data_IF_390217027241
#
_entry.id   IF_390217027241
#
_cell.length_a   1.000
_cell.length_b   1.000
_cell.length_c   1.000
_cell.angle_alpha   90.00
_cell.angle_beta   90.00
_cell.angle_gamma   90.00
#
_symmetry.space_group_name_H-M   'P 1'
#
loop_
_entity.id
_entity.type
_entity.pdbx_description
1 polymer ?
#
# COMPACT_ATOMS: atom_id res chain seq x y z
N UNK A 1 6.94 1.90 -33.94
CA UNK A 1 7.28 3.32 -34.29
C UNK A 1 6.84 3.81 -35.31
N UNK A 2 5.74 4.46 -34.98
CA UNK A 2 4.73 5.08 -36.06
C UNK A 2 5.09 6.69 -36.22
N UNK A 3 6.32 7.03 -37.34
CA UNK A 3 6.21 8.72 -37.45
C UNK A 3 4.98 9.21 -38.31
N UNK A 4 4.69 10.52 -37.77
CA UNK A 4 3.86 10.98 -38.51
C UNK A 4 4.13 12.40 -39.61
N UNK A 5 3.62 12.69 -40.71
CA UNK A 5 3.88 13.37 -42.15
C UNK A 5 4.72 14.57 -41.71
N UNK A 6 4.75 15.39 -40.04
CA UNK A 6 5.36 16.51 -39.71
C UNK A 6 6.70 16.60 -39.62
N UNK A 7 7.59 15.47 -39.48
CA UNK A 7 9.28 15.69 -39.50
C UNK A 7 9.98 16.15 -37.86
N UNK A 8 8.83 16.11 -37.37
CA UNK A 8 9.80 15.88 -35.31
C UNK A 8 9.71 14.50 -35.21
N UNK A 9 11.28 14.55 -35.03
CA UNK A 9 11.96 13.58 -34.46
C UNK A 9 11.96 13.47 -32.68
N UNK A 10 10.86 12.53 -32.40
CA UNK A 10 10.94 12.52 -31.06
C UNK A 10 11.64 12.38 -30.70
N UNK A 11 12.64 12.81 -29.62
CA UNK A 11 14.12 12.66 -28.61
C UNK A 11 14.85 13.33 -28.28
N UNK A 12 14.28 15.09 -28.39
CA UNK A 12 14.95 16.16 -28.16
C UNK A 12 14.41 17.01 -26.81
N UNK A 13 15.01 16.82 -25.51
CA UNK A 13 14.34 17.64 -24.77
C UNK A 13 14.55 19.47 -25.20
N UNK A 14 13.27 20.05 -24.98
CA UNK A 14 13.23 21.55 -24.71
C UNK A 14 11.97 21.74 -25.97
N UNK A 15 10.86 21.39 -25.69
CA UNK A 15 9.32 22.24 -25.87
C UNK A 15 8.80 22.13 -24.45
N UNK A 16 7.95 23.17 -24.03
CA UNK A 16 7.54 23.51 -23.04
C UNK A 16 6.44 22.26 -22.79
N UNK A 17 6.80 21.54 -21.75
CA UNK A 17 5.97 20.12 -21.46
C UNK A 17 4.35 20.67 -20.83
N UNK A 18 3.89 21.07 -21.72
CA UNK A 18 2.06 20.96 -21.44
C UNK A 18 1.39 20.02 -21.34
N UNK A 19 0.74 19.42 -20.29
CA UNK A 19 0.01 18.66 -19.63
C UNK A 19 -1.59 19.07 -20.05
N UNK A 20 -2.21 17.78 -20.53
CA UNK A 20 -3.82 18.19 -19.94
C UNK A 20 -4.00 18.27 -18.97
N UNK A 21 -4.71 19.10 -18.14
CA UNK A 21 -5.44 18.99 -16.99
C UNK A 21 -6.55 18.96 -16.95
N UNK A 22 -7.47 18.63 -15.85
CA UNK A 22 -9.01 19.00 -16.41
C UNK A 22 -9.22 19.74 -15.61
N UNK A 23 -9.91 21.02 -15.96
CA UNK A 23 -9.86 22.38 -15.27
C UNK A 23 -11.48 22.14 -14.72
N UNK A 24 -11.86 22.68 -13.28
CA UNK A 24 -13.26 22.94 -12.77
C UNK A 24 -13.29 24.53 -12.62
N UNK A 25 -14.49 25.11 -13.04
CA UNK A 25 -14.69 26.25 -12.70
C UNK A 25 -15.70 26.38 -11.72
N UNK A 26 -15.87 27.18 -11.28
CA UNK A 26 -17.16 27.97 -9.84
C UNK A 26 -18.34 27.68 -10.37
N UNK A 27 -18.50 27.48 -11.57
CA UNK A 27 -19.48 27.63 -12.45
C UNK A 27 -20.46 26.04 -12.77
N UNK A 28 -19.53 24.79 -12.31
CA UNK A 28 -19.68 23.77 -12.38
C UNK A 28 -19.21 22.81 -14.11
N UNK A 29 -18.58 24.08 -14.94
CA UNK A 29 -18.04 23.78 -16.52
C UNK A 29 -16.78 22.91 -15.81
N UNK A 30 -16.75 21.78 -16.30
CA UNK A 30 -15.46 21.17 -16.60
C UNK A 30 -14.21 21.10 -18.46
N UNK A 31 -13.62 21.29 -18.30
CA UNK A 31 -12.74 21.74 -19.60
C UNK A 31 -11.47 21.02 -19.33
N UNK A 32 -11.06 20.50 -20.63
CA UNK A 32 -9.58 19.73 -20.99
C UNK A 32 -8.61 21.08 -21.20
N UNK A 33 -7.89 21.76 -20.30
CA UNK A 33 -6.76 22.46 -20.61
C UNK A 33 -5.62 22.22 -20.93
N UNK A 34 -4.74 22.60 -22.01
CA UNK A 34 -2.88 22.22 -21.97
C UNK A 34 -2.06 23.32 -21.07
N UNK A 35 -2.00 22.95 -19.50
CA UNK A 35 -1.57 23.72 -18.60
C UNK A 35 -0.30 23.83 -18.88
N UNK A 36 1.16 24.23 -19.28
CA UNK A 36 2.32 24.38 -18.57
C UNK A 36 2.78 24.64 -16.83
N UNK A 37 3.92 24.25 -16.68
CA UNK A 37 4.03 24.64 -14.87
C UNK A 37 4.17 25.61 -15.09
N UNK A 38 4.72 27.14 -15.97
CA UNK A 38 4.58 28.10 -15.23
C UNK A 38 3.48 28.95 -15.83
N UNK A 39 2.25 27.98 -16.48
CA UNK A 39 1.23 28.94 -16.86
C UNK A 39 0.18 28.43 -15.43
N UNK A 40 0.45 27.63 -14.57
CA UNK A 40 0.22 26.92 -13.35
C UNK A 40 0.49 27.91 -12.23
N UNK A 41 1.70 28.39 -12.78
CA UNK A 41 2.12 29.28 -11.79
C UNK A 41 1.39 30.68 -11.52
N UNK A 42 1.75 31.11 -13.11
CA UNK A 42 1.28 32.39 -13.24
C UNK A 42 -0.61 32.59 -13.01
N UNK A 43 -1.32 31.38 -12.86
CA UNK A 43 -2.33 31.49 -12.10
C UNK A 43 -2.14 31.52 -10.80
N UNK A 44 -1.51 30.92 -9.99
CA UNK A 44 -1.34 31.11 -8.67
C UNK A 44 -0.95 32.49 -8.52
N UNK A 45 -0.03 33.03 -8.93
CA UNK A 45 0.45 33.73 -8.50
C UNK A 45 -0.73 35.39 -8.91
N UNK A 46 -1.49 35.43 -9.85
CA UNK A 46 -2.68 35.87 -10.45
C UNK A 46 -3.67 36.33 -9.50
N UNK A 47 -3.98 34.86 -8.91
CA UNK A 47 -4.70 34.67 -7.81
C UNK A 47 -4.43 35.35 -6.75
N UNK A 48 -3.19 35.58 -6.02
CA UNK A 48 -2.27 35.70 -4.75
C UNK A 48 -2.35 37.17 -5.15
N UNK A 49 -2.72 38.00 -5.96
CA UNK A 49 -2.51 39.63 -6.46
C UNK A 49 -2.31 40.72 -5.51
N UNK A 50 -3.35 40.50 -4.93
CA UNK A 50 -3.57 41.96 -3.71
C UNK A 50 -3.00 41.74 -2.09
N UNK A 51 -2.45 40.44 -1.86
CA UNK A 51 -1.79 40.14 -0.61
C UNK A 51 -0.44 40.11 -0.65
N UNK A 52 0.19 39.70 -1.85
CA UNK A 52 1.79 39.86 -1.55
C UNK A 52 2.54 41.47 -1.63
N UNK A 53 1.70 42.54 -2.06
CA UNK A 53 2.02 43.59 -1.65
C UNK A 53 1.81 44.55 -0.28
N UNK A 54 1.18 43.94 0.78
CA UNK A 54 0.77 44.76 1.75
C UNK A 54 2.32 44.38 2.68
N UNK A 55 2.86 43.20 2.42
CA UNK A 55 3.33 42.63 4.00
C UNK A 55 5.18 43.29 3.73
N UNK A 56 5.29 44.10 2.40
CA UNK A 56 7.06 44.62 2.35
C UNK A 56 6.59 46.26 2.06
N UNK A 57 5.56 47.15 2.03
CA UNK A 57 5.76 48.27 2.80
C UNK A 57 5.31 48.75 3.98
N UNK A 58 4.85 47.86 4.63
CA UNK A 58 4.76 48.69 6.02
C UNK A 58 5.68 48.37 7.48
N UNK A 59 6.88 47.56 6.66
CA UNK A 59 8.06 47.52 7.45
C UNK A 59 9.11 49.10 7.57
N UNK A 60 8.94 50.38 6.79
CA UNK A 60 9.32 51.38 6.82
C UNK A 60 8.89 52.44 7.44
N UNK A 61 8.36 52.38 8.57
CA UNK A 61 7.67 53.68 9.16
C UNK A 61 7.81 53.61 11.14
N UNK A 62 8.76 53.38 11.64
CA UNK A 62 8.50 53.97 13.05
C UNK A 62 9.98 53.66 13.80
N UNK A 63 11.04 54.47 14.11
CA UNK A 63 11.68 53.68 15.27
C UNK A 63 10.63 53.75 16.84
N UNK A 64 11.18 52.73 18.04
CA UNK A 64 10.78 52.39 19.10
C UNK A 64 11.64 53.74 19.80
N UNK A 65 10.49 54.92 20.66
CA UNK A 65 11.54 55.53 21.34
C UNK A 65 11.33 54.52 22.68
N UNK A 66 12.20 54.45 23.58
CA UNK A 66 12.13 54.04 25.04
C UNK A 66 11.68 54.79 25.93
N UNK A 67 10.62 54.48 26.10
CA UNK A 67 10.23 54.61 27.73
C UNK A 67 9.87 53.28 29.01
N UNK A 68 10.52 53.41 29.92
CA UNK A 68 10.96 52.06 30.67
C UNK A 68 9.32 51.96 31.64
N UNK A 69 8.24 51.05 32.16
CA UNK A 69 8.33 50.62 33.25
C UNK A 69 8.01 49.10 33.50
N UNK A 70 8.84 49.07 34.95
CA UNK A 70 8.86 48.16 35.03
C UNK A 70 7.10 47.13 35.43
N UNK A 71 6.84 45.54 35.99
CA UNK A 71 6.55 44.64 36.35
C UNK A 71 5.28 44.55 35.97
N UNK A 72 5.26 42.94 35.29
CA UNK A 72 4.43 41.87 35.70
C UNK A 72 4.13 40.74 34.59
N UNK A 73 3.85 39.88 35.27
CA UNK A 73 4.01 38.37 34.54
C UNK A 73 4.75 37.77 33.28
N UNK A 74 5.48 36.95 33.38
CA UNK A 74 6.07 36.00 32.86
C UNK A 74 5.15 34.90 32.36
N UNK A 75 3.89 35.08 31.69
CA UNK A 75 3.50 34.41 31.17
C UNK A 75 2.29 34.87 30.12
N UNK A 76 2.46 35.27 28.45
CA UNK A 76 1.74 35.56 27.80
C UNK A 76 2.41 35.38 26.68
N UNK A 77 1.60 34.58 25.80
CA UNK A 77 1.55 33.83 24.07
C UNK A 77 2.59 34.18 23.42
N UNK A 78 3.36 32.65 23.33
CA UNK A 78 4.22 32.82 21.93
C UNK A 78 3.01 32.97 20.71
N UNK A 79 2.03 32.97 21.04
CA UNK A 79 0.62 33.27 19.47
C UNK A 79 0.83 34.44 18.83
N UNK A 80 1.61 35.49 18.97
CA UNK A 80 1.87 36.68 18.38
C UNK A 80 3.15 36.76 17.39
N UNK A 81 3.87 35.49 16.40
CA UNK A 81 4.99 35.67 15.86
C UNK A 81 3.94 35.13 14.50
N UNK A 82 3.76 36.39 13.52
CA UNK A 82 3.26 36.39 12.18
C UNK A 82 3.89 35.00 11.65
N UNK A 83 3.05 34.60 10.84
CA UNK A 83 3.17 33.20 10.44
C UNK A 83 3.50 33.63 8.94
N UNK A 84 4.59 33.41 8.38
CA UNK A 84 4.97 33.98 7.27
C UNK A 84 4.98 32.28 6.44
N UNK A 85 3.46 32.66 5.70
CA UNK A 85 2.95 31.58 4.82
C UNK A 85 3.78 31.86 3.41
N UNK A 86 4.40 29.94 2.75
CA UNK A 86 5.47 30.46 2.14
C UNK A 86 4.38 30.86 0.32
N UNK A 87 4.94 31.28 -0.26
CA UNK A 87 4.28 30.76 -1.76
C UNK A 87 4.81 30.20 -2.45
N UNK A 88 4.22 29.56 -3.67
CA UNK A 88 4.67 28.36 -4.38
C UNK A 88 5.77 28.63 -4.65
N UNK A 89 6.66 27.28 -4.83
CA UNK A 89 7.60 27.23 -5.58
C UNK A 89 7.70 26.18 -6.50
N UNK A 90 8.38 26.38 -7.94
CA UNK A 90 8.45 25.95 -8.99
C UNK A 90 8.54 24.23 -8.63
N UNK A 91 9.24 23.93 -7.23
CA UNK A 91 9.92 22.82 -6.80
C UNK A 91 8.43 22.30 -5.90
N UNK A 92 7.54 22.47 -5.41
CA UNK A 92 5.83 22.52 -5.41
C UNK A 92 5.17 21.56 -6.09
N UNK A 93 5.39 22.26 -7.66
CA UNK A 93 4.98 22.08 -8.98
C UNK A 93 5.47 20.47 -9.28
N UNK A 94 6.55 20.57 -9.30
CA UNK A 94 8.25 19.03 -9.59
C UNK A 94 7.15 18.22 -9.19
N UNK A 95 6.70 18.12 -8.06
CA UNK A 95 6.09 17.33 -6.86
C UNK A 95 5.04 16.54 -7.61
N UNK A 96 4.25 17.12 -8.72
CA UNK A 96 2.59 16.82 -9.40
C UNK A 96 3.32 16.28 -10.49
N UNK A 97 4.60 16.30 -10.59
CA UNK A 97 4.79 15.33 -11.83
C UNK A 97 5.38 13.77 -11.93
N UNK A 98 4.65 12.99 -12.66
CA UNK A 98 4.68 11.85 -12.63
C UNK A 98 5.77 11.09 -12.73
N UNK A 99 6.81 11.79 -13.65
CA UNK A 99 8.71 11.57 -13.79
C UNK A 99 9.27 11.47 -12.07
N UNK A 100 8.75 13.02 -11.40
CA UNK A 100 9.55 13.22 -10.17
C UNK A 100 8.77 12.47 -8.83
N UNK A 101 7.86 11.69 -9.21
CA UNK A 101 6.91 10.98 -8.19
C UNK A 101 7.49 9.73 -7.77
N UNK A 102 9.33 9.74 -7.83
CA UNK A 102 9.78 7.83 -7.52
C UNK A 102 9.50 7.77 -6.68
N UNK A 103 8.90 8.37 -5.39
CA UNK A 103 8.27 7.91 -4.02
C UNK A 103 6.68 8.37 -4.31
N UNK A 104 5.94 6.86 -4.56
CA UNK A 104 4.15 7.30 -4.47
C UNK A 104 3.64 7.24 -3.93
N UNK A 105 4.32 8.60 -2.37
CA UNK A 105 4.61 9.21 -1.24
C UNK A 105 2.69 9.96 -1.50
N UNK A 106 1.85 9.71 -0.70
CA UNK A 106 0.67 10.67 -1.10
C UNK A 106 1.02 12.08 -0.33
N UNK A 107 0.93 13.31 -0.38
CA UNK A 107 1.28 14.51 -0.11
C UNK A 107 0.08 15.75 -0.19
N UNK A 108 -0.31 16.21 0.71
CA UNK A 108 -1.03 17.50 0.78
C UNK A 108 0.05 18.60 1.18
N UNK A 109 0.06 20.19 0.47
CA UNK A 109 0.75 20.76 1.08
C UNK A 109 0.16 22.04 0.67
N UNK A 110 -0.41 22.95 1.55
CA UNK A 110 -1.01 24.11 1.96
C UNK A 110 -0.03 25.45 1.26
N UNK A 111 -0.46 26.16 0.82
CA UNK A 111 0.63 27.60 0.11
C UNK A 111 -0.32 28.66 0.32
N UNK A 112 0.49 29.55 -0.03
CA UNK A 112 -0.30 30.35 -0.63
C UNK A 112 -1.53 30.89 -1.52
N UNK A 113 -2.47 31.29 -1.07
CA UNK A 113 -3.38 30.86 -2.23
C UNK A 113 -4.04 29.45 -2.94
N UNK A 114 -2.98 28.71 -2.55
CA UNK A 114 -2.88 27.88 -3.27
C UNK A 114 -2.69 26.26 -2.40
N UNK A 115 -3.66 25.34 -3.18
CA UNK A 115 -3.67 23.66 -2.21
C UNK A 115 -2.98 22.64 -3.29
N UNK A 116 -2.31 22.02 -2.88
CA UNK A 116 -1.51 21.34 -3.64
C UNK A 116 -1.80 19.68 -3.40
N UNK A 117 -2.48 19.06 -4.35
CA UNK A 117 -2.61 17.28 -3.48
C UNK A 117 -2.05 16.85 -4.57
N UNK A 118 -0.89 16.33 -3.87
CA UNK A 118 -0.13 14.79 -4.84
C UNK A 118 -1.09 13.39 -4.19
N UNK A 119 -1.83 12.66 -4.82
CA UNK A 119 -1.75 11.75 -4.46
C UNK A 119 -1.93 10.50 -6.26
N UNK A 120 -1.80 9.34 -5.60
CA UNK A 120 -1.76 8.29 -6.82
C UNK A 120 -3.84 7.82 -7.13
N UNK A 121 -3.57 7.69 -8.35
CA UNK A 121 -3.90 8.31 -9.71
C UNK A 121 -3.87 9.60 -9.59
N UNK A 122 -4.91 10.26 -8.68
CA UNK A 122 -4.81 11.60 -8.65
C UNK A 122 -4.27 13.14 -8.26
N UNK A 123 -3.72 13.81 -9.07
CA UNK A 123 -2.68 15.37 -8.64
C UNK A 123 -3.95 16.62 -8.91
N UNK A 124 -3.72 17.12 -8.04
CA UNK A 124 -4.65 18.61 -8.41
C UNK A 124 -3.99 19.79 -7.70
N UNK A 125 -4.29 21.19 -8.45
CA UNK A 125 -4.26 22.02 -7.83
C UNK A 125 -4.88 22.86 -7.38
N UNK A 126 -5.96 22.80 -6.11
CA UNK A 126 -6.95 23.52 -5.83
C UNK A 126 -6.83 25.40 -5.86
N UNK A 127 -7.51 26.17 -6.24
CA UNK A 127 -7.52 27.77 -6.32
C UNK A 127 -8.96 28.25 -5.58
N UNK A 128 -8.78 29.67 -5.64
CA UNK A 128 -10.05 29.54 -4.87
C UNK A 128 -11.26 29.37 -5.75
N UNK A 129 -11.06 29.74 -7.15
CA UNK A 129 -11.91 29.55 -8.28
C UNK A 129 -12.17 28.69 -8.98
N UNK A 130 -10.63 27.67 -9.51
CA UNK A 130 -10.63 27.15 -10.47
C UNK A 130 -9.89 25.81 -9.71
N UNK A 131 -10.22 24.80 -9.82
CA UNK A 131 -9.62 23.37 -9.73
C UNK A 131 -8.93 23.09 -11.33
N UNK A 132 -7.60 22.31 -11.16
CA UNK A 132 -6.95 21.54 -11.92
C UNK A 132 -6.23 20.17 -11.47
N UNK A 133 -7.10 19.44 -12.21
CA UNK A 133 -6.76 18.12 -12.20
C UNK A 133 -5.81 17.82 -13.39
N UNK A 134 -4.60 16.65 -12.75
CA UNK A 134 -4.62 16.17 -13.81
C UNK A 134 -4.50 14.66 -13.40
N UNK A 135 -4.47 13.91 -14.40
CA UNK A 135 -4.82 12.51 -14.35
C UNK A 135 -3.87 11.75 -15.37
N UNK A 136 -3.56 10.41 -15.27
CA UNK A 136 -3.04 10.10 -16.09
C UNK A 136 -4.02 9.58 -17.80
N UNK A 137 -2.98 9.36 -19.04
CA UNK A 137 -3.82 9.47 -20.06
C UNK A 137 -4.60 7.55 -20.05
N UNK A 138 -5.49 7.95 -20.81
CA UNK A 138 -6.74 6.38 -20.72
C UNK A 138 -7.69 6.78 -19.01
N UNK A 139 -7.73 7.75 -18.47
CA UNK A 139 -8.69 7.47 -16.80
C UNK A 139 -9.58 8.20 -17.50
N UNK A 140 -10.49 7.57 -18.62
CA UNK A 140 -12.00 8.15 -18.66
C UNK A 140 -13.09 7.70 -17.45
N UNK A 141 -12.81 6.58 -16.98
CA UNK A 141 -13.61 6.45 -15.55
C UNK A 141 -13.28 6.83 -14.67
N UNK A 142 -12.21 7.40 -14.32
CA UNK A 142 -11.99 8.74 -12.98
C UNK A 142 -12.55 9.79 -13.36
N UNK A 143 -12.33 10.43 -14.38
CA UNK A 143 -12.54 11.09 -15.06
C UNK A 143 -14.54 11.46 -14.90
N UNK A 144 -15.00 10.60 -15.38
CA UNK A 144 -16.54 10.02 -15.26
C UNK A 144 -17.07 10.42 -13.92
N UNK A 145 -16.23 9.93 -13.04
CA UNK A 145 -16.48 9.92 -11.80
C UNK A 145 -16.23 11.02 -11.04
N UNK A 146 -15.11 12.03 -11.44
CA UNK A 146 -15.00 13.04 -10.52
C UNK A 146 -15.93 14.07 -10.84
N UNK A 147 -16.06 14.32 -12.67
CA UNK A 147 -17.43 15.11 -12.97
C UNK A 147 -18.41 15.08 -12.27
N UNK A 148 -18.86 13.63 -11.88
CA UNK A 148 -20.45 13.07 -11.47
C UNK A 148 -20.36 13.80 -9.76
N UNK A 149 -19.05 13.47 -9.15
CA UNK A 149 -19.05 14.07 -7.56
C UNK A 149 -19.04 15.27 -7.36
N UNK A 150 -18.07 16.10 -8.41
CA UNK A 150 -18.07 17.68 -8.58
C UNK A 150 -19.70 18.25 -8.99
N UNK A 151 -20.08 17.75 -9.64
CA UNK A 151 -21.67 18.70 -9.99
C UNK A 151 -22.82 17.76 -8.78
N UNK A 152 -22.44 16.81 -8.25
CA UNK A 152 -23.39 16.60 -7.06
C UNK A 152 -23.16 17.24 -5.36
N UNK A 153 -22.05 17.79 -5.43
CA UNK A 153 -21.50 18.74 -4.66
C UNK A 153 -21.49 20.26 -4.45
N UNK A 154 -21.87 20.38 -5.78
CA UNK A 154 -22.38 22.10 -6.37
C UNK A 154 -23.78 22.45 -6.37
N UNK A 155 -24.53 21.15 -6.44
CA UNK A 155 -26.27 20.89 -6.09
C UNK A 155 -26.16 21.55 -4.46
N UNK A 156 -25.43 21.18 -3.43
CA UNK A 156 -24.98 21.56 -2.22
C UNK A 156 -24.67 22.71 -1.96
N UNK A 157 -24.74 24.18 -2.64
CA UNK A 157 -24.05 25.41 -2.52
C UNK A 157 -23.74 26.19 -1.69
N UNK A 158 -23.79 25.77 -0.27
CA UNK A 158 -23.66 26.27 0.87
C UNK A 158 -22.19 26.11 1.11
N UNK A 159 -21.51 25.09 0.36
CA UNK A 159 -19.96 25.42 1.00
C UNK A 159 -19.25 26.33 -0.15
N UNK A 160 -18.12 26.80 0.39
CA UNK A 160 -17.02 27.31 -0.82
C UNK A 160 -16.41 26.92 -1.79
N UNK A 161 -15.89 26.97 -2.85
CA UNK A 161 -15.36 26.25 -3.51
C UNK A 161 -14.01 25.21 -3.52
N UNK A 162 -13.10 25.99 -2.70
CA UNK A 162 -12.04 24.77 -2.35
C UNK A 162 -12.39 24.18 -1.40
N UNK A 163 -13.18 23.85 -0.97
CA UNK A 163 -13.43 22.46 -0.01
C UNK A 163 -14.75 21.87 -0.82
N UNK A 164 -15.73 22.24 -1.51
CA UNK A 164 -15.94 21.53 -2.51
C UNK A 164 -15.19 20.67 -3.31
N UNK A 165 -14.03 21.02 -3.86
CA UNK A 165 -12.95 20.53 -4.61
C UNK A 165 -12.40 19.95 -3.80
N UNK A 166 -11.18 20.00 -2.53
CA UNK A 166 -11.17 19.04 -2.01
C UNK A 166 -11.93 18.33 -1.69
N UNK A 167 -13.01 18.25 -1.16
CA UNK A 167 -14.01 16.91 -1.06
C UNK A 167 -14.02 16.03 -2.05
N UNK A 168 -14.31 16.97 -3.41
CA UNK A 168 -14.46 15.81 -4.47
C UNK A 168 -13.81 14.94 -5.12
N UNK A 169 -12.32 15.33 -4.81
CA UNK A 169 -11.04 14.78 -4.85
C UNK A 169 -11.09 13.62 -3.76
N UNK A 170 -11.28 13.88 -2.09
CA UNK A 170 -10.78 12.93 -1.04
C UNK A 170 -12.08 11.67 -1.40
N UNK A 171 -13.41 12.19 -1.99
CA UNK A 171 -14.24 11.00 -1.98
C UNK A 171 -14.22 10.59 -3.77
N UNK A 172 -13.45 10.56 -4.50
CA UNK A 172 -13.00 10.14 -4.87
C UNK A 172 -12.02 9.57 -5.18
N UNK A 173 -10.28 9.33 -4.49
CA UNK A 173 -9.64 9.05 -3.70
C UNK A 173 -10.63 7.60 -2.78
N UNK A 174 -11.04 7.76 -2.04
CA UNK A 174 -12.00 6.79 -1.02
C UNK A 174 -12.67 5.91 -1.71
N UNK A 175 -13.53 6.31 -2.90
CA UNK A 175 -14.04 5.52 -3.77
C UNK A 175 -12.97 4.38 -4.59
N UNK A 176 -12.25 5.15 -4.83
CA UNK A 176 -11.05 4.19 -5.83
C UNK A 176 -10.80 3.04 -4.66
N UNK A 177 -10.32 3.36 -3.64
CA UNK A 177 -9.83 2.21 -2.38
C UNK A 177 -10.61 1.85 -2.00
N UNK A 178 -11.90 1.92 -1.68
CA UNK A 178 -13.09 1.02 -1.84
C UNK A 178 -13.52 -0.03 -2.84
N UNK A 179 -13.42 0.81 -4.05
CA UNK A 179 -13.19 -0.34 -5.05
C UNK A 179 -12.21 -1.06 -5.40
N UNK A 180 -11.38 -1.33 -5.21
CA UNK A 180 -10.10 -2.20 -4.90
C UNK A 180 -10.20 -2.83 -4.14
N UNK A 181 -10.87 -2.85 -2.81
CA UNK A 181 -10.79 -3.60 -1.58
C UNK A 181 -12.20 -4.32 -2.43
N UNK A 182 -12.78 -4.05 -2.80
CA UNK A 182 -14.32 -5.19 -3.10
C UNK A 182 -13.66 -6.45 -4.04
N UNK A 183 -12.67 -5.46 -5.21
CA UNK A 183 -12.57 -6.25 -6.37
C UNK A 183 -11.47 -7.24 -5.70
N UNK A 184 -10.50 -6.75 -4.45
CA UNK A 184 -9.46 -7.91 -4.28
C UNK A 184 -10.03 -8.91 -3.30
N UNK A 185 -10.77 -8.77 -2.03
CA UNK A 185 -11.42 -9.00 -0.86
C UNK A 185 -11.78 -10.31 -1.02
N UNK A 186 -13.08 -10.37 -2.83
CA UNK A 186 -13.79 -11.45 -2.88
C UNK A 186 -12.91 -12.49 -3.56
N UNK A 187 -11.65 -12.15 -4.47
CA UNK A 187 -11.24 -13.38 -4.70
C UNK A 187 -9.88 -13.64 -4.30
N UNK A 188 -9.13 -12.90 -3.27
CA UNK A 188 -8.54 -13.83 -1.87
C UNK A 188 -9.28 -14.88 -1.28
N UNK A 189 -10.71 -14.30 -0.69
CA UNK A 189 -11.54 -15.29 -0.22
C UNK A 189 -11.51 -16.80 -0.95
N UNK A 190 -11.74 -16.92 -2.13
CA UNK A 190 -12.12 -17.90 -3.11
C UNK A 190 -11.08 -18.53 -2.97
N UNK A 191 -9.63 -17.98 -3.09
CA UNK A 191 -8.28 -18.22 -3.54
C UNK A 191 -8.33 -19.52 -1.84
N UNK A 192 -8.44 -18.54 -1.20
CA UNK A 192 -8.09 -19.41 0.37
C UNK A 192 -9.07 -20.52 0.61
N UNK A 193 -10.54 -20.29 0.26
CA UNK A 193 -10.74 -21.96 0.52
C UNK A 193 -10.91 -22.79 0.07
N UNK A 194 -10.29 -22.73 -1.85
CA UNK A 194 -9.66 -23.71 -2.46
C UNK A 194 -8.67 -23.89 -2.12
N UNK A 195 -7.46 -23.50 -1.71
CA UNK A 195 -6.67 -24.40 -0.32
C UNK A 195 -6.80 -24.86 1.26
N UNK A 196 -8.12 -24.66 1.10
CA UNK A 196 -8.46 -25.28 2.62
C UNK A 196 -8.56 -26.85 2.31
N UNK A 197 -9.28 -26.82 0.93
CA UNK A 197 -10.19 -28.07 -0.06
C UNK A 197 -8.87 -29.06 -0.21
N UNK A 198 -7.71 -28.64 -0.37
CA UNK A 198 -6.83 -29.75 -0.50
C UNK A 198 -6.45 -29.89 -2.11
N UNK A 199 -7.05 -29.57 -3.05
CA UNK A 199 -7.66 -30.19 -4.60
C UNK A 199 -6.31 -29.76 -5.48
N UNK A 200 -5.87 -28.25 -5.36
CA UNK A 200 -4.98 -27.48 -6.01
C UNK A 200 -3.87 -26.56 -5.65
N UNK A 201 -3.31 -26.90 -4.60
CA UNK A 201 -2.24 -26.52 -3.54
C UNK A 201 -1.23 -25.64 -4.51
N UNK A 202 -0.57 -26.07 -5.41
CA UNK A 202 0.77 -25.47 -6.11
C UNK A 202 0.17 -24.00 -6.80
N UNK A 203 -1.12 -24.34 -7.77
CA UNK A 203 -1.01 -23.62 -8.48
C UNK A 203 -1.88 -21.94 -7.67
N UNK A 204 -2.93 -22.56 -6.99
CA UNK A 204 -3.45 -21.63 -5.69
C UNK A 204 -2.35 -20.82 -5.08
N UNK A 205 -1.30 -21.64 -4.69
CA UNK A 205 -0.18 -20.41 -4.24
C UNK A 205 0.17 -19.47 -4.82
N UNK A 206 0.77 -19.61 -6.31
CA UNK A 206 0.97 -18.66 -7.45
C UNK A 206 -0.44 -17.26 -7.34
N UNK A 207 -1.38 -17.43 -7.32
CA UNK A 207 -2.48 -16.86 -7.17
C UNK A 207 -2.67 -15.99 -5.76
N UNK A 208 -2.24 -17.26 -4.57
CA UNK A 208 -2.44 -16.59 -3.76
C UNK A 208 -1.30 -15.45 -3.06
N UNK A 209 0.23 -15.48 -4.07
CA UNK A 209 1.37 -14.49 -4.19
C UNK A 209 0.61 -13.27 -4.81
N UNK A 210 0.01 -13.40 -5.42
CA UNK A 210 -0.25 -12.22 -6.85
C UNK A 210 -1.69 -11.31 -5.70
N UNK A 211 -2.04 -11.74 -5.41
CA UNK A 211 -3.40 -11.36 -4.16
C UNK A 211 -2.55 -10.56 -3.29
N UNK A 212 -1.54 -11.27 -2.57
CA UNK A 212 -1.12 -10.71 -1.49
C UNK A 212 -0.45 -9.44 -1.52
N UNK A 213 0.35 -9.12 -3.03
CA UNK A 213 0.97 -8.59 -3.48
C UNK A 213 0.59 -7.28 -3.70
N UNK A 214 -1.05 -7.58 -4.59
CA UNK A 214 -2.01 -6.38 -4.70
C UNK A 214 -2.52 -5.98 -3.69
N UNK A 215 -3.00 -6.78 -2.51
CA UNK A 215 -3.39 -6.34 -1.04
C UNK A 215 -2.18 -5.50 -0.17
N UNK A 216 -0.79 -5.62 -0.24
CA UNK A 216 0.32 -5.03 0.43
C UNK A 216 0.31 -3.60 -0.05
N UNK A 217 0.31 -3.94 -1.99
CA UNK A 217 0.19 -2.33 -2.34
C UNK A 217 -0.68 -1.59 -2.01
N UNK A 218 -1.73 -1.61 -2.10
CA UNK A 218 -3.27 -1.27 -1.38
C UNK A 218 -3.19 -0.57 0.05
N UNK A 219 -2.23 -1.19 0.64
CA UNK A 219 -2.34 -1.26 2.33
C UNK A 219 -1.32 -0.17 2.75
N UNK A 220 0.20 0.11 1.50
CA UNK A 220 0.65 0.94 1.57
C UNK A 220 0.14 1.93 1.07
N UNK A 221 -1.15 2.39 0.11
CA UNK A 221 -1.38 3.37 -0.61
C UNK A 221 -2.13 4.15 0.67
N UNK A 222 -3.28 2.95 1.46
CA UNK A 222 -4.03 3.05 2.35
C UNK A 222 -3.75 4.03 3.40
N UNK A 223 -2.55 3.48 3.98
CA UNK A 223 -1.94 3.76 5.05
C UNK A 223 -0.79 5.43 4.94
N UNK A 224 -0.72 5.19 3.51
CA UNK A 224 -0.01 6.66 3.20
C UNK A 224 -0.86 8.24 3.39
N UNK A 225 -2.17 7.66 2.91
CA UNK A 225 -3.16 8.49 2.51
C UNK A 225 -3.60 8.99 4.32
N UNK A 226 -3.93 7.36 5.14
CA UNK A 226 -4.18 7.96 6.23
C UNK A 226 -3.01 8.83 7.41
N UNK A 227 -1.87 8.49 6.88
CA UNK A 227 -0.61 9.22 7.53
C UNK A 227 -1.03 10.83 7.21
N UNK A 228 -1.22 11.09 5.59
CA UNK A 228 -1.16 12.09 5.39
C UNK A 228 -2.67 12.78 6.07
N UNK A 229 -3.82 12.52 6.25
CA UNK A 229 -4.89 13.13 6.88
C UNK A 229 -4.31 13.32 7.99
N UNK A 230 -3.91 13.02 8.81
CA UNK A 230 -3.49 12.50 10.24
C UNK A 230 -2.31 14.02 10.57
N UNK A 231 -1.36 13.82 9.81
CA UNK A 231 -0.49 15.00 9.29
C UNK A 231 -1.10 16.45 9.55
N UNK A 232 -2.06 16.47 8.70
CA UNK A 232 -2.85 17.65 8.08
C UNK A 232 -4.03 18.20 8.91
N UNK A 233 -4.05 17.48 9.66
CA UNK A 233 -5.56 17.68 10.85
C UNK A 233 -4.37 18.31 12.23
N UNK A 234 -3.39 17.38 12.41
CA UNK A 234 -2.58 17.96 13.63
C UNK A 234 -2.24 19.12 13.25
N UNK A 235 -1.87 19.79 11.97
CA UNK A 235 -1.28 20.84 11.82
C UNK A 235 -2.07 22.12 11.44
N UNK A 236 -2.46 23.05 12.57
CA UNK A 236 -3.00 23.94 12.68
C UNK A 236 -3.14 24.96 12.02
N UNK A 237 -1.32 25.45 11.30
CA UNK A 237 -1.43 26.33 10.46
C UNK A 237 -2.07 25.60 9.00
N UNK A 238 -1.64 24.77 8.50
CA UNK A 238 -2.74 23.93 7.09
C UNK A 238 -3.91 24.32 7.39
N UNK A 239 -4.54 23.91 8.47
CA UNK A 239 -6.17 24.11 8.91
C UNK A 239 -6.98 24.90 8.61
N UNK A 240 -6.28 26.42 9.16
CA UNK A 240 -6.26 27.71 8.92
C UNK A 240 -6.13 28.34 7.27
N UNK A 241 -5.23 27.78 7.05
CA UNK A 241 -4.87 27.77 5.25
C UNK A 241 -5.88 27.38 4.29
N UNK A 242 -6.45 26.06 4.41
CA UNK A 242 -6.98 25.74 3.74
C UNK A 242 -8.60 26.74 3.28
N UNK A 243 -8.62 27.91 3.96
CA UNK A 243 -9.54 28.77 3.93
C UNK A 243 -9.19 30.19 3.12
N UNK A 244 -8.82 29.29 1.48
CA UNK A 244 -8.74 30.34 0.52
C UNK A 244 -9.71 31.45 -0.01
N UNK A 245 -10.69 31.32 0.28
CA UNK A 245 -11.63 32.47 0.24
C UNK A 245 -12.09 33.21 1.26
N UNK A 246 -11.60 32.78 2.33
CA UNK A 246 -11.92 33.79 3.60
C UNK A 246 -10.17 34.58 3.57
N UNK A 247 -9.18 34.02 3.84
CA UNK A 247 -8.30 34.69 3.84
C UNK A 247 -8.04 35.33 2.67
N UNK A 248 -8.79 35.70 0.97
CA UNK A 248 -8.72 36.61 -0.27
C UNK A 248 -9.42 37.71 0.80
N UNK A 249 -10.31 37.26 1.18
CA UNK A 249 -11.59 38.31 1.53
C UNK A 249 -11.20 39.66 2.47
N UNK A 250 -10.51 38.77 3.56
CA UNK A 250 -10.21 39.33 4.93
C UNK A 250 -8.53 39.42 5.39
N UNK A 251 -7.31 40.01 4.50
CA UNK A 251 -6.29 39.96 4.82
C UNK A 251 -5.66 40.23 5.81
N UNK A 252 -6.11 41.22 6.67
CA UNK A 252 -6.32 41.16 8.10
C UNK A 252 -6.25 39.97 8.99
N UNK A 253 -7.16 38.69 8.38
CA UNK A 253 -7.22 37.45 8.88
C UNK A 253 -5.58 36.41 8.97
N UNK A 254 -5.18 36.78 7.65
CA UNK A 254 -3.39 36.71 7.77
C UNK A 254 -2.46 36.70 9.15
N UNK A 255 -2.64 38.06 9.41
CA UNK A 255 -2.56 38.75 10.77
C UNK A 255 -2.36 37.75 11.94
N UNK A 256 -3.39 37.07 12.15
CA UNK A 256 -4.24 36.35 13.37
C UNK A 256 -4.92 35.45 12.45
N UNK A 257 -4.29 34.34 12.02
CA UNK A 257 -4.09 33.59 11.39
C UNK A 257 -5.18 32.45 12.42
N UNK A 258 -4.98 32.03 13.47
CA UNK A 258 -5.93 31.38 14.43
C UNK A 258 -7.24 32.20 15.06
N UNK A 259 -7.45 33.05 14.37
CA UNK A 259 -8.59 33.88 15.15
C UNK A 259 -9.83 33.61 14.90
N UNK A 260 -10.08 32.72 13.53
CA UNK A 260 -11.35 32.00 13.19
C UNK A 260 -11.45 30.31 13.51
N UNK A 261 -12.70 29.78 13.41
CA UNK A 261 -12.62 28.27 13.99
C UNK A 261 -12.35 27.80 12.48
N UNK A 262 -12.28 26.48 12.64
CA UNK A 262 -11.90 25.90 11.76
C UNK A 262 -12.41 24.35 11.67
N UNK A 263 -13.74 24.41 12.77
CA UNK A 263 -14.12 23.15 12.66
C UNK A 263 -14.76 22.53 11.92
N UNK A 264 -15.47 23.45 10.67
CA UNK A 264 -16.26 23.13 9.27
C UNK A 264 -14.97 21.88 8.45
N UNK A 265 -13.94 22.57 8.29
CA UNK A 265 -12.92 21.65 7.71
C UNK A 265 -12.08 20.15 8.41
N UNK A 266 -11.72 20.85 9.72
CA UNK A 266 -11.92 19.33 10.62
C UNK A 266 -13.01 18.45 10.88
N UNK A 267 -14.43 18.61 10.66
CA UNK A 267 -15.10 17.97 10.54
C UNK A 267 -15.25 17.26 9.53
N UNK A 268 -15.41 17.44 8.36
CA UNK A 268 -15.52 17.07 6.69
C UNK A 268 -13.55 16.12 6.72
N UNK A 269 -13.02 16.24 6.93
CA UNK A 269 -11.74 15.50 7.03
C UNK A 269 -11.78 14.49 8.04
N UNK A 270 -12.09 14.95 9.07
CA UNK A 270 -12.53 13.44 10.16
C UNK A 270 -13.29 12.53 9.62
N UNK A 271 -14.36 12.82 9.11
CA UNK A 271 -15.38 11.73 8.09
C UNK A 271 -14.39 11.24 6.99
N UNK A 272 -13.65 11.73 6.28
CA UNK A 272 -12.91 11.03 5.59
C UNK A 272 -11.28 10.12 6.19
N UNK A 273 -10.85 10.36 6.89
CA UNK A 273 -10.17 9.68 7.65
C UNK A 273 -10.65 8.69 8.40
N UNK A 274 -11.88 8.78 9.18
CA UNK A 274 -13.35 7.30 9.44
C UNK A 274 -13.13 6.54 8.49
N UNK A 275 -13.15 6.78 6.79
CA UNK A 275 -13.63 6.06 5.90
C UNK A 275 -12.44 5.49 5.38
N UNK A 276 -10.79 5.69 5.64
CA UNK A 276 -9.68 5.78 4.68
C UNK A 276 -9.57 4.45 6.43
N UNK A 277 -9.85 4.72 7.55
CA UNK A 277 -9.83 3.71 8.80
C UNK A 277 -10.51 2.37 8.55
N UNK A 278 -11.94 2.48 8.04
CA UNK A 278 -12.62 1.52 8.00
C UNK A 278 -12.06 0.91 6.51
N UNK A 279 -11.54 1.39 5.82
CA UNK A 279 -10.91 0.54 4.34
C UNK A 279 -9.75 -0.15 4.87
N UNK A 280 -8.28 0.40 5.60
CA UNK A 280 -7.53 -0.09 6.25
C UNK A 280 -7.69 -1.25 7.21
N UNK A 281 -8.58 -1.18 7.92
CA UNK A 281 -8.92 -1.95 8.95
C UNK A 281 -9.72 -3.58 7.71
N UNK A 282 -10.66 -3.49 6.74
CA UNK A 282 -10.85 -4.52 6.16
C UNK A 282 -9.68 -5.23 5.67
N UNK A 283 -8.56 -4.03 4.82
CA UNK A 283 -7.04 -4.50 4.11
C UNK A 283 -6.84 -5.38 5.41
N UNK A 284 -6.28 -4.63 6.89
CA UNK A 284 -5.79 -5.65 7.47
C UNK A 284 -6.06 -7.19 7.64
N UNK A 285 -7.41 -7.05 7.80
CA UNK A 285 -7.75 -8.29 8.10
C UNK A 285 -7.45 -9.97 6.75
N UNK A 286 -7.96 -9.39 5.91
CA UNK A 286 -7.63 -10.13 4.50
C UNK A 286 -6.30 -10.02 4.55
N UNK A 287 -5.18 -9.49 5.14
CA UNK A 287 -3.71 -9.80 4.96
C UNK A 287 -3.70 -10.86 6.02
N UNK A 288 -3.95 -10.59 7.31
CA UNK A 288 -3.81 -11.49 8.19
C UNK A 288 -4.40 -12.75 8.04
N UNK A 289 -5.86 -12.83 7.22
CA UNK A 289 -6.66 -13.84 6.55
C UNK A 289 -5.44 -14.55 5.92
N UNK A 290 -5.16 -14.34 4.73
CA UNK A 290 -3.76 -14.69 4.07
C UNK A 290 -2.86 -15.60 5.01
N UNK A 291 -2.19 -14.82 5.81
CA UNK A 291 -0.44 -15.14 6.74
C UNK A 291 -1.21 -16.50 7.36
N UNK A 292 -2.22 -16.20 8.10
CA UNK A 292 -2.95 -17.76 8.72
C UNK A 292 -3.47 -18.82 7.81
N UNK A 293 -3.46 -18.80 6.49
CA UNK A 293 -3.55 -19.78 5.33
C UNK A 293 -2.30 -20.21 5.01
N UNK A 294 -1.28 -19.01 4.45
CA UNK A 294 -0.48 -19.60 4.32
C UNK A 294 0.64 -20.42 5.39
N UNK A 295 0.10 -20.07 6.69
CA UNK A 295 0.75 -20.91 7.96
C UNK A 295 -0.11 -22.50 8.05
N UNK A 296 -1.44 -22.64 7.61
CA UNK A 296 -1.57 -23.46 7.53
C UNK A 296 -1.47 -24.95 6.26
N UNK A 297 -1.16 -23.84 5.11
CA UNK A 297 -0.25 -24.65 4.28
C UNK A 297 0.67 -25.41 4.30
N UNK A 298 1.63 -24.44 4.98
CA UNK A 298 3.25 -24.88 4.94
C UNK A 298 2.97 -26.08 6.61
N UNK A 299 2.32 -25.72 7.20
CA UNK A 299 1.87 -27.25 8.01
C UNK A 299 1.59 -28.16 7.18
N UNK A 300 0.44 -28.31 6.39
CA UNK A 300 0.22 -29.53 5.77
C UNK A 300 1.42 -30.16 4.89
N UNK A 301 2.68 -29.01 4.07
CA UNK A 301 3.56 -29.58 3.46
C UNK A 301 4.75 -30.18 4.18
N UNK A 302 4.99 -29.22 5.53
CA UNK A 302 5.42 -29.99 6.17
C UNK A 302 5.26 -31.63 7.18
N UNK A 303 3.75 -31.61 7.19
CA UNK A 303 3.27 -33.08 7.08
C UNK A 303 3.42 -34.11 6.31
N UNK A 304 3.22 -33.41 4.89
CA UNK A 304 3.61 -34.65 3.75
C UNK A 304 5.03 -34.57 3.31
N UNK A 305 6.23 -33.73 3.82
CA UNK A 305 7.57 -34.18 3.90
C UNK A 305 8.07 -35.17 5.01
N UNK A 306 6.80 -34.86 6.10
CA UNK A 306 7.46 -35.60 7.61
C UNK A 306 7.04 -37.63 7.27
N UNK A 307 5.96 -37.27 5.88
CA UNK A 307 5.44 -38.29 5.77
C UNK A 307 6.22 -39.47 4.55
N UNK A 308 6.60 -38.61 4.07
CA UNK A 308 8.06 -39.21 2.86
C UNK A 308 8.77 -39.25 3.41
N UNK A 309 9.42 -38.60 4.66
CA UNK A 309 10.39 -39.16 5.09
C UNK A 309 10.17 -40.37 6.18
N UNK A 310 9.04 -40.52 6.59
CA UNK A 310 8.66 -41.68 7.53
C UNK A 310 8.55 -43.10 6.51
N UNK A 311 8.00 -43.03 5.39
CA UNK A 311 8.21 -43.93 4.16
C UNK A 311 9.69 -44.51 3.56
N UNK A 312 10.64 -43.52 3.17
CA UNK A 312 11.69 -43.47 3.28
C UNK A 312 12.74 -44.04 4.01
N UNK A 313 12.57 -43.87 5.71
CA UNK A 313 13.07 -44.43 6.53
C UNK A 313 12.41 -45.86 6.66
N UNK A 314 11.01 -46.41 6.44
CA UNK A 314 11.22 -47.59 6.12
C UNK A 314 11.46 -48.33 5.27
N UNK A 315 11.44 -48.11 4.11
CA UNK A 315 12.24 -48.81 2.83
C UNK A 315 13.59 -49.24 2.61
N UNK A 316 14.35 -48.11 3.72
CA UNK A 316 16.10 -47.68 3.79
C UNK A 316 16.14 -49.13 4.97
N UNK A 317 14.95 -49.33 6.43
CA UNK A 317 15.05 -50.09 7.36
C UNK A 317 14.72 -51.76 6.84
N UNK A 318 13.62 -51.38 5.88
CA UNK A 318 13.54 -52.79 5.12
C UNK A 318 14.69 -53.52 4.10
N UNK A 319 15.17 -52.77 3.21
CA UNK A 319 16.33 -52.92 2.61
C UNK A 319 17.36 -53.10 3.28
N UNK A 320 18.08 -52.76 4.83
CA UNK A 320 19.06 -52.73 5.19
C UNK A 320 18.92 -54.33 5.92
N UNK A 321 17.38 -54.71 6.68
CA UNK A 321 17.50 -55.89 6.77
C UNK A 321 16.97 -57.30 5.93
N UNK A 322 17.14 -57.00 4.56
CA UNK A 322 16.90 -57.85 3.70
C UNK A 322 18.60 -58.17 2.99
N UNK A 323 19.55 -57.60 3.00
CA UNK A 323 21.05 -57.36 2.86
C UNK A 323 21.47 -58.54 3.50
N UNK A 324 21.37 -58.26 5.02
CA UNK A 324 22.09 -59.47 5.88
C UNK A 324 22.07 -61.23 5.75
N UNK A 325 20.77 -61.58 5.14
CA UNK A 325 20.47 -62.82 4.43
C UNK A 325 20.87 -63.39 3.23
N UNK A 326 20.60 -61.61 2.84
CA UNK A 326 20.96 -62.15 1.26
C UNK A 326 22.58 -62.28 0.88
N UNK A 327 23.03 -61.70 1.56
CA UNK A 327 25.25 -62.03 1.94
C UNK A 327 25.06 -63.38 2.51
N UNK A 328 24.55 -63.66 3.71
CA UNK A 328 24.85 -65.28 3.85
C UNK A 328 24.07 -66.14 2.41
N UNK A 329 22.96 -66.01 1.88
CA UNK A 329 22.49 -66.37 1.15
C UNK A 329 23.66 -66.70 0.12
N UNK A 330 24.43 -65.75 -0.23
CA UNK A 330 25.83 -65.50 -1.48
C UNK A 330 26.63 -66.20 -1.42
N UNK A 331 27.22 -66.29 0.58
CA UNK A 331 28.32 -67.25 0.45
C UNK A 331 28.03 -68.58 0.64
N UNK A 332 26.36 -69.18 1.19
CA UNK A 332 26.14 -70.62 0.69
C UNK A 332 26.23 -70.83 -0.69
N UNK A 333 25.61 -70.13 -1.50
CA UNK A 333 25.39 -69.91 -3.24
C UNK A 333 26.67 -70.40 -3.95
N UNK A 334 27.92 -69.89 -3.25
CA UNK A 334 28.96 -69.95 -3.83
C UNK A 334 29.55 -71.85 -4.23
N UNK A 335 29.88 -71.32 -5.42
CA UNK A 335 30.24 -73.02 -6.10
C UNK A 335 31.71 -73.68 -4.94
N UNK A 336 31.54 -73.60 -3.95
CA UNK A 336 32.72 -73.95 -3.03
C UNK A 336 32.64 -75.42 -2.21
N UNK A 337 33.08 -76.59 -2.19
CA UNK A 337 33.27 -77.51 -2.01
C UNK A 337 33.34 -77.87 -0.40
N UNK A 338 31.92 -77.26 0.47
CA UNK A 338 31.80 -77.82 1.93
C UNK A 338 30.93 -78.61 2.21
N UNK A 339 31.93 -79.66 2.91
CA UNK A 339 31.44 -81.12 3.46
C UNK A 339 29.63 -81.22 4.37
N UNK A 340 29.61 -79.53 4.48
CA UNK A 340 28.36 -79.21 5.35
C UNK A 340 27.39 -79.40 5.06
N UNK A 341 27.21 -79.38 3.16
CA UNK A 341 26.19 -79.24 2.72
C UNK A 341 25.30 -81.25 2.39
N UNK A 342 26.23 -81.85 3.14
CA UNK A 342 25.53 -83.07 2.91
C UNK A 342 25.06 -83.69 4.01
N UNK A 343 24.37 -82.86 4.96
CA UNK A 343 23.98 -83.42 6.85
C UNK A 343 22.23 -82.76 6.05
N UNK A 344 21.55 -83.64 6.46
CA UNK A 344 19.93 -83.82 5.82
C UNK A 344 19.26 -82.52 6.70
N UNK A 345 19.31 -81.75 7.37
CA UNK A 345 18.96 -80.54 8.20
C UNK A 345 19.52 -79.48 8.01
N UNK A 346 21.09 -79.37 7.45
CA UNK A 346 21.26 -77.82 7.89
C UNK A 346 20.60 -76.49 6.66
N UNK A 347 20.30 -76.73 6.04
CA UNK A 347 19.60 -76.37 4.49
C UNK A 347 18.15 -75.23 5.67
N UNK A 348 17.44 -76.62 6.58
CA UNK A 348 16.55 -75.95 7.12
C UNK A 348 17.06 -74.76 8.47
N UNK A 349 17.85 -75.04 8.79
CA UNK A 349 18.62 -74.35 9.79
C UNK A 349 18.91 -73.29 9.44
N UNK A 350 19.49 -72.59 8.58
CA UNK A 350 20.45 -71.86 7.82
C UNK A 350 18.59 -70.85 7.38
N UNK A 351 17.90 -71.42 7.06
CA UNK A 351 17.04 -70.72 6.69
C UNK A 351 16.14 -69.90 7.66
N UNK A 352 15.67 -71.34 8.30
CA UNK A 352 15.19 -70.77 9.67
C UNK A 352 16.05 -69.48 10.64
N UNK A 353 17.44 -69.45 10.61
CA UNK A 353 18.27 -68.24 11.05
C UNK A 353 18.17 -66.76 10.59
N UNK A 354 17.91 -67.26 8.83
CA UNK A 354 17.80 -66.19 7.80
C UNK A 354 16.39 -65.27 8.39
N UNK A 355 15.63 -66.17 8.73
CA UNK A 355 14.33 -65.45 8.63
C UNK A 355 14.21 -64.84 10.02
N UNK A 356 15.15 -65.71 11.35
CA UNK A 356 15.04 -64.88 12.56
C UNK A 356 15.65 -63.19 12.54
N UNK A 357 17.05 -63.53 11.72
CA UNK A 357 17.68 -62.42 11.68
C UNK A 357 16.88 -61.20 10.92
N UNK A 358 15.88 -61.33 10.13
CA UNK A 358 15.19 -60.42 10.14
C UNK A 358 14.05 -60.04 10.50
N UNK A 359 13.31 -60.90 11.37
CA UNK A 359 12.09 -60.84 11.98
C UNK A 359 12.20 -60.13 13.39
N UNK A 360 13.46 -60.58 14.09
CA UNK A 360 13.86 -59.85 15.53
C UNK A 360 13.91 -58.71 15.49
N UNK A 361 15.07 -57.91 14.56
CA UNK A 361 15.84 -56.59 14.75
C UNK A 361 14.41 -55.61 14.32
N UNK A 362 13.71 -56.22 13.12
CA UNK A 362 12.81 -55.25 12.66
C UNK A 362 11.38 -55.08 13.74
N UNK A 363 11.18 -55.79 14.40
CA UNK A 363 10.27 -55.68 15.68
C UNK A 363 10.96 -54.97 16.72
N UNK A 364 12.71 -55.29 17.09
CA UNK A 364 12.75 -54.15 17.85
C UNK A 364 12.99 -52.47 17.31
N UNK A 365 13.32 -52.26 16.15
CA UNK A 365 13.89 -51.41 15.93
C UNK A 365 12.56 -50.41 15.17
N UNK A 366 11.16 -51.04 15.26
CA UNK A 366 10.15 -50.35 15.05
C UNK A 366 9.26 -50.12 16.15
N UNK A 367 9.82 -50.99 17.54
CA UNK A 367 9.35 -50.63 18.95
C UNK A 367 10.45 -49.53 19.48
N UNK A 368 10.89 -49.73 19.00
CA UNK A 368 12.36 -48.41 19.42
C UNK A 368 11.69 -46.94 19.01
N UNK A 369 11.95 -46.75 17.34
CA UNK A 369 10.97 -46.00 16.82
C UNK A 369 9.59 -45.61 17.01
N UNK A 370 9.07 -46.20 17.48
CA UNK A 370 7.29 -45.76 17.97
C UNK A 370 7.81 -45.51 19.48
N UNK A 371 8.63 -45.77 20.48
CA UNK A 371 8.96 -44.79 21.48
C UNK A 371 9.54 -43.76 21.33
N UNK A 372 10.28 -43.33 20.30
CA UNK A 372 10.93 -42.02 19.76
C UNK A 372 9.62 -40.76 19.10
N UNK A 373 8.57 -42.02 18.97
CA UNK A 373 7.24 -40.88 18.20
C UNK A 373 7.50 -40.74 17.15
N UNK A 374 7.73 -41.62 15.84
CA UNK A 374 8.16 -41.29 14.91
C UNK A 374 6.85 -43.14 14.52
N UNK A 375 5.44 -42.60 14.05
CA UNK A 375 5.00 -43.62 13.52
C UNK A 375 4.82 -43.99 12.36
N UNK A 376 5.60 -45.05 11.77
CA UNK A 376 5.62 -46.05 10.74
C UNK A 376 4.28 -46.09 9.93
N UNK A 377 3.52 -45.13 10.26
CA UNK A 377 2.17 -45.32 9.35
C UNK A 377 2.14 -45.21 7.71
N UNK A 378 2.17 -46.30 7.24
CA UNK A 378 2.04 -46.19 5.72
C UNK A 378 0.86 -46.33 5.05
N UNK A 379 0.05 -45.55 5.97
CA UNK A 379 -1.60 -44.48 5.60
C UNK A 379 -1.38 -43.70 5.90
N UNK A 380 -1.72 -42.63 5.28
CA UNK A 380 -1.97 -40.95 5.44
C UNK A 380 -2.86 -40.43 6.26
#
# INVERSE_FOLDING_TARGET
MLVSKNGEIVGGATTKSKRLALRFDATGHSAYEEVSRNDVLELIESGAGPICRSGHEATALAPPTAKNSRSRSRTRWVHDAPVDIPSVHMRDLRKLDNVFSASNEPSITVRHQAILVNCDPVRAVIMRNVTLVFLPDGADSLVLHLQTMFKKLLEDATTPFEFMSLEAILATICNLFSAECEKIVPRGREVLDKMACDDSMLSELENLRAIKNEMSALEAQVDGMRRLLMTLLENEVDMHMLYLTKLYKEPSCLRNLFGFDTDDAEAFLEVYLQTIYGIKTCVSLMTHNIHNTESIVMLKLDSKRNFLLSIDLSLTLMGTLLAVPTFVVGVFGMNLNSYIQQVDYVFWIVFAVCILLVVVPHHYIVKYLKEQGINMSWTY
#
